data_IF_756685297092
#
_entry.id   IF_756685297092
#
_cell.length_a   1.000
_cell.length_b   1.000
_cell.length_c   1.000
_cell.angle_alpha   90.00
_cell.angle_beta   90.00
_cell.angle_gamma   90.00
#
_symmetry.space_group_name_H-M   'P 1'
#
loop_
_entity.id
_entity.type
_entity.pdbx_description
1 polymer ?
#
# COMPACT_ATOMS: atom_id res chain seq x y z
N UNK A 1 35.08 -9.59 -36.18
CA UNK A 1 35.17 -10.77 -35.01
C UNK A 1 33.59 -10.98 -34.38
N UNK A 2 32.98 -12.06 -34.83
CA UNK A 2 31.40 -12.12 -33.60
C UNK A 2 31.65 -12.65 -32.23
N UNK A 3 31.00 -11.81 -31.43
CA UNK A 3 31.39 -11.80 -30.41
C UNK A 3 30.04 -13.40 -30.16
N UNK A 4 30.90 -14.46 -29.56
CA UNK A 4 29.22 -15.77 -29.00
C UNK A 4 28.59 -15.23 -27.80
N UNK A 5 27.29 -14.72 -28.05
CA UNK A 5 26.51 -14.72 -27.03
C UNK A 5 26.74 -16.73 -26.23
N UNK A 6 27.40 -16.29 -25.18
CA UNK A 6 27.35 -17.46 -24.07
C UNK A 6 25.99 -17.95 -23.86
N UNK A 7 25.73 -19.38 -24.03
CA UNK A 7 24.53 -19.95 -23.34
C UNK A 7 24.47 -20.13 -22.49
N UNK A 8 23.16 -20.55 -21.75
CA UNK A 8 23.26 -20.18 -20.43
C UNK A 8 23.54 -21.84 -20.05
N UNK A 9 24.04 -22.86 -21.13
CA UNK A 9 24.20 -23.76 -21.02
C UNK A 9 25.63 -24.28 -20.77
N UNK A 10 26.31 -22.95 -21.30
CA UNK A 10 28.06 -22.68 -20.98
C UNK A 10 28.29 -22.11 -19.86
N UNK A 11 27.34 -21.67 -19.58
CA UNK A 11 27.47 -20.74 -18.22
C UNK A 11 27.43 -22.00 -17.23
N UNK A 12 26.03 -22.58 -17.10
CA UNK A 12 26.39 -24.00 -16.33
C UNK A 12 27.37 -24.98 -15.82
N UNK A 13 27.95 -25.28 -17.32
CA UNK A 13 29.35 -25.93 -17.58
C UNK A 13 30.27 -25.49 -16.95
N UNK A 14 30.35 -24.05 -16.84
CA UNK A 14 31.89 -23.70 -16.05
C UNK A 14 31.83 -23.37 -14.88
N UNK A 15 30.68 -23.93 -14.24
CA UNK A 15 30.49 -23.50 -12.72
C UNK A 15 30.45 -24.43 -11.67
N UNK A 16 30.55 -25.83 -12.07
CA UNK A 16 30.40 -26.85 -11.39
C UNK A 16 31.98 -27.53 -11.19
N UNK A 17 32.29 -26.75 -10.77
CA UNK A 17 34.45 -27.69 -9.63
C UNK A 17 33.85 -27.15 -7.82
N UNK A 18 33.48 -27.86 -7.40
CA UNK A 18 33.79 -27.76 -5.78
C UNK A 18 32.63 -26.81 -5.32
N UNK A 19 31.68 -27.80 -4.69
CA UNK A 19 30.96 -27.42 -3.40
C UNK A 19 31.89 -27.41 -2.11
N UNK A 20 32.15 -25.52 -1.64
CA UNK A 20 32.12 -25.92 -0.57
C UNK A 20 31.14 -24.73 0.34
N UNK A 21 31.00 -24.80 1.50
CA UNK A 21 29.61 -24.67 1.93
C UNK A 21 29.29 -23.23 2.37
N UNK A 22 27.94 -22.46 2.01
CA UNK A 22 27.59 -21.43 2.21
C UNK A 22 28.40 -20.15 2.66
N UNK A 23 28.59 -19.44 1.20
CA UNK A 23 28.26 -17.60 1.59
C UNK A 23 27.20 -17.10 0.56
N UNK A 24 26.28 -16.11 1.26
CA UNK A 24 25.32 -15.60 0.85
C UNK A 24 25.32 -15.36 -0.22
N UNK A 25 24.61 -16.03 -1.81
CA UNK A 25 23.77 -16.10 -2.28
C UNK A 25 22.72 -14.95 -2.52
N UNK A 26 22.83 -14.30 -2.07
CA UNK A 26 22.53 -12.63 -2.76
C UNK A 26 22.02 -12.35 -4.38
N UNK A 27 23.22 -12.33 -5.00
CA UNK A 27 23.12 -12.43 -6.05
C UNK A 27 22.16 -13.43 -7.16
N UNK A 28 22.67 -14.51 -6.53
CA UNK A 28 21.69 -16.07 -7.24
C UNK A 28 20.45 -15.70 -7.05
N UNK A 29 19.56 -15.51 -5.60
CA UNK A 29 18.89 -15.16 -5.28
C UNK A 29 17.89 -14.33 -5.92
N UNK A 30 18.56 -12.94 -5.76
CA UNK A 30 18.04 -11.94 -7.19
C UNK A 30 18.12 -12.12 -8.24
N UNK A 31 19.00 -12.46 -9.12
CA UNK A 31 18.69 -13.45 -10.21
C UNK A 31 17.41 -14.50 -10.35
N UNK A 32 16.99 -15.47 -9.53
CA UNK A 32 16.68 -16.09 -9.81
C UNK A 32 15.05 -15.19 -9.73
N UNK A 33 14.80 -14.31 -8.42
CA UNK A 33 13.46 -13.99 -8.18
C UNK A 33 13.39 -12.66 -9.52
N UNK A 34 14.36 -12.94 -10.93
CA UNK A 34 13.72 -11.68 -11.54
C UNK A 34 12.81 -12.59 -12.30
N UNK A 35 13.05 -13.87 -13.04
CA UNK A 35 12.33 -14.89 -13.20
C UNK A 35 11.12 -15.85 -12.72
N UNK A 36 10.79 -15.42 -11.58
CA UNK A 36 9.42 -15.68 -10.90
C UNK A 36 8.61 -15.29 -11.75
N UNK A 37 7.03 -15.66 -11.97
CA UNK A 37 5.76 -15.00 -12.61
C UNK A 37 6.04 -13.83 -11.61
N UNK A 38 5.60 -12.70 -12.02
CA UNK A 38 5.21 -11.47 -11.31
C UNK A 38 3.58 -11.93 -10.87
N UNK A 39 3.58 -12.17 -9.69
CA UNK A 39 2.18 -12.80 -9.43
C UNK A 39 1.32 -11.26 -9.53
N UNK A 40 0.08 -11.24 -10.47
CA UNK A 40 -0.65 -10.40 -10.22
C UNK A 40 -1.48 -10.29 -9.39
N UNK A 41 -1.96 -8.69 -8.95
CA UNK A 41 -3.10 -8.10 -7.87
C UNK A 41 -4.08 -9.60 -7.40
N UNK A 42 -4.46 -10.04 -8.62
CA UNK A 42 -5.56 -10.89 -8.65
C UNK A 42 -4.86 -12.54 -8.00
N UNK A 43 -3.78 -12.61 -7.53
CA UNK A 43 -2.98 -13.56 -7.05
C UNK A 43 -2.95 -13.28 -5.51
N UNK A 44 -3.63 -12.14 -5.06
CA UNK A 44 -2.92 -11.55 -3.59
C UNK A 44 -4.18 -12.12 -2.96
N UNK A 45 -3.80 -13.27 -1.98
CA UNK A 45 -4.07 -13.93 -1.07
C UNK A 45 -4.37 -13.33 -0.01
N UNK A 46 -4.96 -12.77 0.94
CA UNK A 46 -5.18 -12.39 2.01
C UNK A 46 -4.57 -12.90 3.24
N UNK A 47 -4.17 -12.73 4.42
CA UNK A 47 -3.23 -13.03 5.35
C UNK A 47 -4.63 -13.88 6.24
N UNK A 48 -5.02 -15.17 6.93
CA UNK A 48 -5.78 -15.67 8.05
C UNK A 48 -5.81 -14.24 9.02
N UNK A 49 -5.34 -13.73 9.43
CA UNK A 49 -5.06 -12.87 10.48
C UNK A 49 -5.45 -11.89 9.95
N UNK A 50 -5.41 -11.06 8.63
CA UNK A 50 -6.02 -10.15 8.24
C UNK A 50 -7.26 -10.10 7.87
N UNK A 51 -7.59 -11.38 7.50
CA UNK A 51 -8.94 -11.11 6.94
C UNK A 51 -9.72 -11.68 8.57
N UNK A 52 -9.45 -12.72 9.73
CA UNK A 52 -9.89 -13.04 10.74
C UNK A 52 -10.34 -11.25 11.41
N UNK A 53 -9.44 -10.32 11.39
CA UNK A 53 -9.73 -8.97 12.18
C UNK A 53 -10.45 -8.36 11.35
N UNK A 54 -10.92 -8.59 9.88
CA UNK A 54 -11.75 -7.89 8.76
C UNK A 54 -13.31 -8.35 9.38
N UNK A 55 -13.33 -9.84 9.08
CA UNK A 55 -14.38 -10.54 9.76
C UNK A 55 -14.96 -10.41 10.75
N UNK A 56 -14.42 -10.38 11.99
CA UNK A 56 -14.63 -9.72 13.04
C UNK A 56 -15.04 -8.77 13.27
N UNK A 57 -13.96 -7.45 12.53
CA UNK A 57 -14.90 -5.89 12.91
C UNK A 57 -16.16 -6.19 12.13
N UNK A 58 -16.78 -6.86 11.02
CA UNK A 58 -17.93 -6.68 9.90
C UNK A 58 -19.10 -7.15 10.65
N UNK A 59 -18.75 -8.34 11.77
CA UNK A 59 -19.56 -9.54 12.86
C UNK A 59 -20.05 -8.19 13.30
N UNK A 60 -19.17 -7.75 14.37
CA UNK A 60 -19.47 -6.68 15.35
C UNK A 60 -20.08 -5.79 14.94
N UNK A 61 -19.59 -4.61 13.86
CA UNK A 61 -20.33 -3.49 13.44
C UNK A 61 -22.05 -4.12 12.93
N UNK A 62 -22.21 -5.04 12.20
CA UNK A 62 -23.00 -4.68 11.76
C UNK A 62 -24.06 -6.17 12.20
N UNK A 63 -23.74 -6.38 13.26
CA UNK A 63 -24.61 -7.56 14.22
C UNK A 63 -24.81 -9.03 13.09
N UNK A 64 -23.82 -9.59 12.85
CA UNK A 64 -23.85 -11.12 11.76
C UNK A 64 -22.84 -12.00 12.46
N UNK A 65 -23.90 -12.64 12.08
CA UNK A 65 -23.17 -14.56 12.95
C UNK A 65 -22.03 -14.50 11.56
N UNK A 66 -20.88 -14.71 12.06
CA UNK A 66 -19.49 -15.06 11.69
C UNK A 66 -19.82 -16.39 10.42
N UNK A 67 -20.53 -17.63 11.76
CA UNK A 67 -20.65 -18.49 10.45
C UNK A 67 -21.52 -18.51 9.16
N UNK A 68 -22.19 -17.43 8.87
CA UNK A 68 -22.98 -17.55 7.57
C UNK A 68 -22.15 -16.62 6.74
N UNK A 69 -20.92 -16.30 6.82
CA UNK A 69 -20.13 -15.84 6.17
C UNK A 69 -19.79 -16.43 5.13
N UNK A 70 -19.82 -16.13 3.76
CA UNK A 70 -18.89 -17.27 2.75
C UNK A 70 -17.93 -16.40 2.01
N UNK A 71 -17.02 -17.64 1.14
CA UNK A 71 -15.71 -17.06 0.57
C UNK A 71 -15.22 -17.43 -0.45
N UNK A 72 -15.72 -17.36 -1.74
CA UNK A 72 -16.00 -17.81 -3.04
C UNK A 72 -14.44 -17.33 -3.76
N UNK A 73 -14.00 -16.22 -3.05
CA UNK A 73 -12.40 -16.15 -3.54
C UNK A 73 -11.09 -17.07 -2.99
N UNK A 74 -11.68 -17.43 -2.09
CA UNK A 74 -10.56 -18.65 -1.39
C UNK A 74 -10.11 -19.86 -2.80
N UNK A 75 -8.56 -19.80 -2.28
CA UNK A 75 -8.48 -20.59 -3.68
C UNK A 75 -8.73 -21.76 -4.10
N UNK A 76 -8.99 -21.81 -5.81
CA UNK A 76 -10.03 -22.77 -6.14
C UNK A 76 -11.36 -22.75 -5.95
N UNK A 77 -11.86 -21.29 -5.67
CA UNK A 77 -13.34 -20.81 -5.68
C UNK A 77 -13.79 -19.88 -6.80
N UNK A 78 -15.24 -20.71 -7.34
CA UNK A 78 -16.10 -19.85 -8.48
C UNK A 78 -16.69 -18.98 -7.89
N UNK A 79 -17.09 -17.82 -8.11
CA UNK A 79 -18.36 -16.81 -7.29
C UNK A 79 -19.58 -17.14 -7.55
N UNK A 80 -19.33 -17.65 -9.37
CA UNK A 80 -20.61 -17.32 -10.26
C UNK A 80 -21.61 -18.70 -10.15
N UNK A 81 -20.26 -20.07 -9.66
CA UNK A 81 -20.94 -21.09 -8.86
C UNK A 81 -21.32 -21.39 -7.67
N UNK A 82 -20.39 -21.06 -6.31
CA UNK A 82 -20.44 -20.62 -5.44
C UNK A 82 -22.29 -21.00 -4.25
N UNK A 83 -22.35 -21.96 -3.49
CA UNK A 83 -23.92 -22.06 -3.11
C UNK A 83 -23.42 -20.83 -1.92
N UNK A 84 -24.69 -19.97 -2.03
CA UNK A 84 -24.85 -18.75 -1.36
C UNK A 84 -26.49 -19.50 -0.45
N UNK A 85 -26.56 -19.73 1.06
CA UNK A 85 -27.48 -19.78 1.47
C UNK A 85 -27.87 -18.42 1.55
N UNK A 86 -29.20 -18.71 2.16
CA UNK A 86 -30.30 -17.69 2.41
C UNK A 86 -29.59 -16.74 3.65
N UNK A 87 -29.79 -15.70 3.27
CA UNK A 87 -29.20 -14.81 5.14
C UNK A 87 -27.60 -14.59 4.97
N UNK A 88 -26.75 -15.42 4.12
CA UNK A 88 -25.56 -15.05 4.09
C UNK A 88 -24.91 -14.13 3.62
N UNK A 89 -23.45 -13.57 3.73
CA UNK A 89 -22.91 -12.48 3.77
C UNK A 89 -21.72 -12.92 3.31
N UNK A 90 -21.29 -12.13 1.90
CA UNK A 90 -19.83 -12.82 1.16
C UNK A 90 -18.91 -11.27 2.12
N UNK A 91 -17.88 -12.27 3.16
CA UNK A 91 -16.68 -11.15 2.84
C UNK A 91 -15.60 -12.10 2.46
N UNK A 92 -14.88 -11.13 1.61
CA UNK A 92 -13.64 -11.81 0.84
C UNK A 92 -12.74 -10.75 -0.02
N UNK A 93 -11.47 -11.17 -0.15
CA UNK A 93 -10.75 -10.62 -0.93
C UNK A 93 -10.87 -10.78 -2.35
N UNK A 94 -11.98 -10.32 -3.45
CA UNK A 94 -12.01 -10.64 -4.45
C UNK A 94 -10.82 -10.37 -5.64
N UNK A 95 -10.83 -10.62 -7.02
CA UNK A 95 -10.13 -10.00 -8.27
C UNK A 95 -10.18 -8.99 -8.50
N UNK A 96 -9.39 -7.80 -8.86
CA UNK A 96 -9.59 -6.48 -8.08
C UNK A 96 -9.85 -6.02 -9.74
N UNK A 97 -9.49 -6.74 -10.71
CA UNK A 97 -9.60 -6.63 -12.22
C UNK A 97 -11.31 -6.87 -12.44
N UNK A 98 -12.02 -7.52 -11.92
CA UNK A 98 -13.53 -8.04 -11.99
C UNK A 98 -14.14 -7.18 -10.93
N UNK A 99 -13.82 -6.96 -9.69
CA UNK A 99 -15.07 -6.10 -8.80
C UNK A 99 -15.53 -5.40 -9.51
N UNK A 100 -15.84 -4.78 -10.13
CA UNK A 100 -17.56 -4.48 -10.85
C UNK A 100 -17.90 -5.04 -10.90
N UNK A 101 -17.68 -6.66 -11.91
CA UNK A 101 -18.57 -7.30 -12.10
C UNK A 101 -19.23 -8.11 -10.82
N UNK A 102 -18.12 -8.44 -9.90
CA UNK A 102 -18.68 -8.77 -8.46
C UNK A 102 -19.66 -8.39 -8.16
N UNK A 103 -19.43 -7.02 -7.80
CA UNK A 103 -20.50 -5.85 -7.09
C UNK A 103 -22.12 -6.17 -7.27
N UNK A 104 -21.67 -6.28 -9.18
CA UNK A 104 -23.04 -6.13 -9.56
C UNK A 104 -23.94 -7.17 -9.89
N UNK A 105 -22.91 -8.70 -9.67
CA UNK A 105 -23.40 -10.23 -9.68
C UNK A 105 -24.07 -10.58 -8.29
N UNK A 106 -23.85 -9.17 -7.27
CA UNK A 106 -23.95 -10.03 -6.31
C UNK A 106 -25.03 -8.77 -5.82
N UNK A 107 -25.45 -7.67 -6.18
CA UNK A 107 -26.32 -6.85 -6.14
C UNK A 107 -27.74 -7.18 -6.53
N UNK A 108 -27.69 -7.81 -7.94
CA UNK A 108 -28.75 -8.21 -8.84
C UNK A 108 -29.04 -9.53 -8.17
N UNK A 109 -28.06 -10.26 -7.13
CA UNK A 109 -29.14 -11.70 -6.96
C UNK A 109 -29.28 -11.47 -5.18
N UNK A 110 -29.10 -10.05 -5.09
CA UNK A 110 -30.01 -9.62 -3.25
C UNK A 110 -28.71 -10.32 -2.11
N UNK A 111 -27.45 -10.98 -2.84
CA UNK A 111 -26.49 -11.21 -2.12
C UNK A 111 -25.94 -10.08 -1.02
N UNK A 112 -25.32 -10.31 0.23
CA UNK A 112 -25.04 -9.32 0.71
C UNK A 112 -23.44 -9.32 1.05
N UNK A 113 -22.65 -8.55 0.78
CA UNK A 113 -21.72 -8.15 0.84
C UNK A 113 -20.67 -7.41 1.51
N UNK A 114 -19.66 -7.87 1.46
CA UNK A 114 -17.98 -6.37 2.40
C UNK A 114 -16.61 -7.05 1.61
N UNK A 115 -16.25 -6.65 0.80
CA UNK A 115 -15.20 -7.02 -0.30
C UNK A 115 -14.05 -6.15 -0.04
N UNK A 116 -13.20 -6.21 -0.39
CA UNK A 116 -11.70 -5.58 0.20
C UNK A 116 -11.74 -5.27 -1.70
N UNK A 117 -11.46 -3.72 -1.28
CA UNK A 117 -10.60 -3.04 -2.91
C UNK A 117 -9.33 -2.63 -2.60
N UNK A 118 -8.90 -1.57 -3.76
CA UNK A 118 -8.00 -0.99 -3.71
C UNK A 118 -8.26 0.64 -3.52
N UNK A 119 -7.45 1.31 -2.22
CA UNK A 119 -7.90 2.76 -2.19
C UNK A 119 -8.07 3.33 -3.13
N UNK A 120 -7.34 3.19 -4.41
CA UNK A 120 -6.62 4.23 -5.17
C UNK A 120 -7.82 4.36 -6.13
N UNK A 121 -8.34 3.43 -6.53
CA UNK A 121 -9.64 2.90 -7.57
C UNK A 121 -10.88 2.98 -6.61
N UNK A 122 -11.20 3.04 -5.26
CA UNK A 122 -11.89 2.73 -4.51
C UNK A 122 -13.74 3.39 -4.83
N UNK A 123 -13.52 4.09 -5.62
CA UNK A 123 -14.73 4.65 -6.19
C UNK A 123 -14.96 4.31 -7.49
N UNK A 124 -14.35 4.08 -8.03
CA UNK A 124 -14.71 2.68 -9.48
C UNK A 124 -15.68 1.70 -9.18
N UNK A 125 -16.65 1.44 -9.95
CA UNK A 125 -17.21 0.79 -9.59
C UNK A 125 -18.43 1.42 -8.57
N UNK A 126 -19.25 2.13 -9.22
CA UNK A 126 -20.71 2.78 -7.86
C UNK A 126 -21.84 2.56 -8.92
N UNK A 127 -22.58 2.36 -7.71
CA UNK A 127 -23.92 2.09 -7.61
C UNK A 127 -24.64 2.39 -6.47
N UNK A 128 -26.10 2.34 -6.40
CA UNK A 128 -26.83 3.18 -5.28
C UNK A 128 -26.97 2.39 -4.04
N UNK A 129 -26.65 1.23 -4.44
CA UNK A 129 -26.31 0.05 -3.10
C UNK A 129 -24.97 0.13 -2.94
N UNK A 130 -24.19 0.65 -3.23
CA UNK A 130 -23.01 0.62 -2.48
C UNK A 130 -22.19 1.58 -1.46
N UNK A 131 -22.10 1.48 -0.70
CA UNK A 131 -21.15 1.78 0.21
C UNK A 131 -19.49 1.38 -0.25
N UNK A 132 -18.71 2.66 -0.03
CA UNK A 132 -17.05 2.79 0.05
C UNK A 132 -16.52 3.28 1.22
N UNK A 133 -16.14 2.11 1.97
CA UNK A 133 -15.55 2.36 3.25
C UNK A 133 -13.96 2.86 3.18
N UNK A 134 -13.53 4.19 3.08
CA UNK A 134 -12.60 4.86 3.31
C UNK A 134 -11.70 4.29 4.73
N UNK A 135 -11.19 2.85 4.86
CA UNK A 135 -10.82 2.41 5.94
C UNK A 135 -9.60 3.18 6.32
N UNK A 136 -8.52 3.32 5.43
CA UNK A 136 -6.87 3.61 5.45
C UNK A 136 -6.05 2.48 6.03
N UNK A 137 -6.26 1.62 5.42
CA UNK A 137 -5.58 -0.24 5.78
C UNK A 137 -4.55 0.13 4.72
N UNK A 138 -3.82 -0.26 5.08
CA UNK A 138 -2.40 -1.38 4.58
C UNK A 138 -2.50 -2.48 4.75
N UNK A 139 -2.59 -3.49 3.88
CA UNK A 139 -2.31 -4.62 4.32
C UNK A 139 -1.28 -5.44 2.97
N UNK A 140 -0.25 -6.26 3.55
CA UNK A 140 0.86 -6.95 2.74
C UNK A 140 0.24 -8.74 2.61
N UNK A 141 -0.07 -8.70 1.58
CA UNK A 141 -0.46 -10.01 1.39
C UNK A 141 0.67 -11.15 1.18
N UNK A 142 0.26 -12.31 0.84
CA UNK A 142 0.94 -13.54 1.36
C UNK A 142 1.94 -14.14 0.05
N UNK A 143 1.85 -13.02 -1.26
CA UNK A 143 2.91 -12.78 -2.25
C UNK A 143 3.71 -11.24 -2.11
N UNK A 144 3.90 -10.67 -0.85
CA UNK A 144 4.40 -9.73 -0.38
C UNK A 144 4.39 -8.35 -1.11
N UNK A 145 3.07 -8.52 -1.68
CA UNK A 145 2.32 -7.18 -2.29
C UNK A 145 1.94 -6.03 -0.97
N UNK A 146 2.17 -5.14 -0.92
CA UNK A 146 1.73 -4.02 0.09
C UNK A 146 0.67 -3.01 -0.62
N UNK A 147 -0.60 -3.31 -0.32
CA UNK A 147 -1.29 -2.87 -0.65
C UNK A 147 -2.72 -1.63 0.10
N UNK A 148 -2.64 -0.20 -0.36
CA UNK A 148 -3.96 0.72 0.29
C UNK A 148 -4.71 0.04 -0.11
N UNK A 149 -5.82 -0.19 1.19
CA UNK A 149 -6.84 -0.92 1.07
C UNK A 149 -7.93 -0.37 1.79
N UNK A 150 -9.08 -0.03 0.81
CA UNK A 150 -10.42 -0.02 1.25
C UNK A 150 -11.37 -1.24 1.01
N UNK A 151 -12.36 -0.83 1.12
CA UNK A 151 -13.56 -1.64 1.09
C UNK A 151 -14.87 -1.63 0.31
N UNK A 152 -15.81 -2.27 0.07
CA UNK A 152 -16.84 -2.33 -0.70
C UNK A 152 -18.44 -3.00 -0.30
N UNK A 153 -19.33 -2.16 0.14
CA UNK A 153 -20.50 -2.89 0.96
C UNK A 153 -21.54 -2.63 0.46
N UNK A 154 -23.03 -3.79 0.34
CA UNK A 154 -24.20 -2.98 0.55
C UNK A 154 -24.83 -3.22 1.71
N UNK A 155 -24.34 -3.13 2.72
CA UNK A 155 -24.82 -3.79 4.09
C UNK A 155 -25.17 -2.00 4.83
N UNK A 156 -24.75 -0.79 4.01
CA UNK A 156 -25.22 0.13 4.04
C UNK A 156 -26.33 1.25 3.39
N UNK A 157 -27.19 1.02 4.07
CA UNK A 157 -28.25 1.58 3.90
C UNK A 157 -28.55 3.48 3.26
N UNK A 158 -28.31 3.90 1.66
CA UNK A 158 -28.46 5.34 1.41
C UNK A 158 -26.93 5.68 2.30
N UNK A 159 -26.05 5.54 2.27
CA UNK A 159 -24.54 5.95 2.54
C UNK A 159 -23.48 5.59 1.35
N UNK A 160 -23.12 7.12 0.66
CA UNK A 160 -22.54 6.50 -0.44
C UNK A 160 -20.54 5.86 0.25
N UNK A 161 -20.64 6.84 1.13
CA UNK A 161 -19.07 6.53 1.31
C UNK A 161 -19.06 7.04 2.99
N UNK A 162 -18.30 5.83 3.62
CA UNK A 162 -17.76 6.29 4.79
C UNK A 162 -16.72 6.08 5.19
N UNK A 163 -15.65 6.41 6.43
CA UNK A 163 -14.44 6.00 7.06
C UNK A 163 -15.08 4.74 8.16
N UNK A 164 -14.29 4.26 8.66
CA UNK A 164 -14.12 2.94 9.53
C UNK A 164 -12.95 2.82 10.50
N UNK A 165 -12.55 3.84 11.40
CA UNK A 165 -11.51 3.88 12.17
C UNK A 165 -11.12 2.57 13.19
N UNK A 166 -12.78 2.06 13.52
CA UNK A 166 -12.54 0.50 13.70
C UNK A 166 -11.67 -0.52 13.36
N UNK A 167 -12.37 -0.42 12.07
CA UNK A 167 -11.61 -1.60 11.04
C UNK A 167 -9.92 -1.25 10.90
N UNK A 168 -9.84 0.12 10.63
CA UNK A 168 -8.58 0.24 10.26
C UNK A 168 -7.32 -0.13 11.92
N UNK A 169 -8.04 0.39 12.87
CA UNK A 169 -7.12 -0.22 14.11
C UNK A 169 -7.02 -1.91 14.29
N UNK A 170 -8.28 -2.63 13.58
CA UNK A 170 -7.98 -4.25 13.83
C UNK A 170 -7.03 -4.91 12.69
N UNK A 171 -6.85 -4.22 11.67
CA UNK A 171 -6.38 -4.35 10.51
C UNK A 171 -4.60 -4.04 10.71
N UNK A 172 -4.27 -2.55 11.25
CA UNK A 172 -3.10 -2.37 11.82
C UNK A 172 -2.96 -3.27 12.55
N UNK A 173 -3.40 -3.73 13.72
CA UNK A 173 -3.22 -4.83 14.49
C UNK A 173 -2.23 -6.13 14.18
N UNK A 174 -3.30 -6.52 13.48
CA UNK A 174 -3.08 -7.89 13.08
C UNK A 174 -1.52 -7.72 11.63
N UNK A 175 -1.82 -6.51 10.89
CA UNK A 175 -0.53 -6.48 9.99
C UNK A 175 0.94 -6.01 10.79
N UNK A 176 0.49 -5.89 12.29
CA UNK A 176 1.91 -5.54 12.75
C UNK A 176 2.20 -6.70 13.62
N UNK A 177 1.31 -8.02 13.54
CA UNK A 177 1.78 -9.15 14.11
C UNK A 177 2.39 -9.89 12.81
N UNK A 178 2.33 -9.77 11.96
CA UNK A 178 2.53 -10.28 10.67
C UNK A 178 4.18 -9.68 10.27
N UNK A 179 4.73 -8.48 10.59
CA UNK A 179 5.47 -7.68 10.62
C UNK A 179 6.79 -7.49 11.90
N UNK A 180 5.85 -8.40 12.61
CA UNK A 180 6.88 -8.22 13.92
C UNK A 180 8.12 -9.04 13.59
N UNK A 181 9.33 -8.05 13.87
CA UNK A 181 10.64 -8.37 13.33
C UNK A 181 11.06 -7.64 11.91
N UNK A 182 10.25 -6.99 11.10
CA UNK A 182 10.55 -6.50 10.03
C UNK A 182 10.68 -5.07 9.89
N UNK A 183 9.80 -4.35 11.41
CA UNK A 183 10.45 -2.96 11.28
C UNK A 183 11.46 -2.50 10.79
N UNK A 184 11.79 -1.49 9.67
CA UNK A 184 13.44 -0.92 10.13
C UNK A 184 12.91 0.16 10.83
N UNK A 185 13.31 0.53 11.79
CA UNK A 185 13.70 1.86 12.42
C UNK A 185 13.44 3.17 11.07
N UNK A 186 12.46 4.01 11.52
CA UNK A 186 12.94 4.85 10.53
C UNK A 186 13.74 6.34 11.24
N UNK A 187 14.50 6.60 10.63
CA UNK A 187 15.51 7.54 11.49
C UNK A 187 15.22 8.82 10.84
N UNK A 188 14.64 10.23 12.22
CA UNK A 188 15.07 11.27 12.01
C UNK A 188 15.87 12.02 12.14
N UNK A 189 16.65 12.75 10.95
CA UNK A 189 18.16 13.49 11.45
C UNK A 189 17.97 14.55 12.06
N UNK A 190 18.64 15.10 12.38
CA UNK A 190 19.02 16.65 13.07
C UNK A 190 18.87 17.22 11.91
N UNK A 191 17.95 18.89 11.73
CA UNK A 191 18.12 19.81 10.50
C UNK A 191 20.00 19.82 10.52
N UNK A 192 20.52 19.64 10.89
CA UNK A 192 21.64 19.48 10.71
C UNK A 192 22.53 18.70 9.71
N UNK A 193 21.74 17.57 9.37
CA UNK A 193 22.17 16.30 8.53
C UNK A 193 21.56 16.36 7.43
N UNK A 194 22.06 16.63 5.95
CA UNK A 194 21.49 15.96 5.00
C UNK A 194 21.64 14.66 4.22
N UNK A 195 20.82 14.21 3.63
CA UNK A 195 21.16 12.81 2.76
C UNK A 195 20.95 12.44 1.60
N UNK A 196 21.51 11.85 1.12
CA UNK A 196 20.81 11.79 -0.87
C UNK A 196 19.34 11.72 -0.85
N UNK A 197 18.61 10.96 -0.51
CA UNK A 197 17.48 10.80 -0.54
C UNK A 197 16.71 12.15 -0.20
N UNK A 198 17.35 12.86 0.67
CA UNK A 198 16.52 14.25 1.00
C UNK A 198 16.76 15.69 -0.01
N UNK A 199 18.03 15.32 -0.63
CA UNK A 199 18.22 16.51 -1.69
C UNK A 199 17.61 16.11 -2.85
N UNK A 200 17.56 14.97 -3.13
CA UNK A 200 17.14 14.26 -4.32
C UNK A 200 15.40 14.32 -4.40
N UNK A 201 14.56 14.54 -3.23
CA UNK A 201 13.11 14.79 -3.15
C UNK A 201 12.97 16.59 -3.23
N UNK A 202 14.04 17.20 -3.05
CA UNK A 202 14.01 18.35 -3.34
C UNK A 202 14.37 18.53 -4.47
N UNK A 203 15.26 18.20 -5.23
CA UNK A 203 15.17 18.26 -6.96
C UNK A 203 13.71 17.62 -7.38
N UNK A 204 13.18 16.67 -7.18
CA UNK A 204 12.11 16.15 -8.00
C UNK A 204 10.42 17.25 -7.63
N UNK A 205 10.78 18.45 -6.21
CA UNK A 205 9.92 18.98 -6.38
C UNK A 205 10.04 20.30 -6.68
N UNK A 206 11.33 20.78 -7.85
CA UNK A 206 11.44 21.52 -8.72
C UNK A 206 12.61 22.43 -7.33
N UNK A 207 12.72 22.66 -6.11
CA UNK A 207 13.86 23.64 -5.53
C UNK A 207 15.22 23.26 -5.85
N UNK A 208 15.46 24.29 -6.24
CA UNK A 208 17.05 24.73 -6.26
C UNK A 208 17.72 24.43 -5.02
N UNK A 209 18.64 23.84 -4.69
CA UNK A 209 19.39 24.03 -3.68
C UNK A 209 20.75 23.57 -3.76
N UNK A 210 21.63 24.53 -3.43
CA UNK A 210 23.16 24.06 -3.34
C UNK A 210 23.78 24.33 -1.98
N UNK A 211 24.65 23.89 -1.85
CA UNK A 211 25.51 24.15 -0.43
C UNK A 211 27.06 24.43 -0.43
N UNK A 212 27.89 25.21 0.18
CA UNK A 212 29.34 25.54 -0.31
C UNK A 212 29.88 24.36 0.57
N UNK A 213 31.17 23.95 -0.23
CA UNK A 213 32.16 22.89 -0.22
C UNK A 213 32.52 23.10 1.56
N UNK A 214 32.85 24.27 2.18
CA UNK A 214 33.25 25.17 3.16
C UNK A 214 32.57 24.65 4.46
N UNK A 215 30.95 24.95 3.86
CA UNK A 215 29.72 24.50 5.00
C UNK A 215 29.11 22.85 5.61
N UNK A 216 30.05 22.12 5.14
CA UNK A 216 29.15 21.10 4.89
C UNK A 216 30.92 19.97 5.30
N UNK A 217 30.59 18.85 5.80
CA UNK A 217 31.52 17.81 6.10
C UNK A 217 31.08 16.51 5.97
N UNK A 218 31.28 15.63 5.76
CA UNK A 218 30.96 14.28 4.61
C UNK A 218 31.04 13.33 6.28
N UNK A 219 29.51 12.66 6.37
CA UNK A 219 29.78 11.53 7.63
C UNK A 219 28.93 10.01 6.91
N UNK A 220 29.43 9.25 7.73
CA UNK A 220 28.80 7.91 7.06
C UNK A 220 27.92 7.69 8.43
N UNK A 221 28.10 8.21 9.71
CA UNK A 221 27.35 7.99 10.55
C UNK A 221 27.35 8.95 11.50
N UNK A 222 26.19 9.74 12.40
CA UNK A 222 26.64 9.98 14.05
C UNK A 222 26.74 9.33 14.77
N UNK A 223 27.48 9.64 15.53
CA UNK A 223 28.06 9.54 16.97
C UNK A 223 27.10 8.57 17.69
N UNK A 224 25.98 8.61 18.20
CA UNK A 224 25.11 7.99 18.35
C UNK A 224 24.65 6.34 17.46
N UNK A 225 24.41 6.64 15.97
CA UNK A 225 24.50 5.73 14.97
C UNK A 225 25.55 4.86 14.45
N UNK A 226 26.92 5.73 15.50
CA UNK A 226 27.95 4.43 15.35
C UNK A 226 27.94 3.65 16.45
N UNK A 227 28.17 3.95 18.01
CA UNK A 227 27.87 3.52 18.50
C UNK A 227 26.80 2.22 19.01
N UNK A 228 25.60 2.57 18.30
CA UNK A 228 24.66 1.40 17.63
C UNK A 228 25.26 0.69 16.48
N UNK A 229 26.21 0.27 16.09
CA UNK A 229 26.84 -0.30 14.61
C UNK A 229 26.20 0.11 13.70
N UNK A 230 25.42 1.39 13.29
CA UNK A 230 24.72 1.68 12.61
C UNK A 230 25.03 2.97 11.67
N UNK A 231 24.82 3.16 10.72
CA UNK A 231 24.98 4.42 9.46
C UNK A 231 24.02 5.12 9.25
N UNK A 232 24.60 6.10 8.16
CA UNK A 232 23.53 6.66 6.96
C UNK A 232 23.76 6.16 5.48
N UNK A 233 23.03 5.53 4.85
CA UNK A 233 22.90 5.11 3.68
C UNK A 233 23.45 5.45 2.73
N UNK A 234 24.50 5.36 2.19
CA UNK A 234 24.96 6.19 1.04
C UNK A 234 25.98 7.49 1.50
N UNK A 235 25.90 7.97 2.95
CA UNK A 235 26.54 8.80 3.77
C UNK A 235 25.97 9.65 3.81
N UNK A 236 26.07 10.68 4.46
CA UNK A 236 25.87 12.16 4.63
C UNK A 236 26.47 13.22 4.54
N UNK A 237 26.16 14.72 4.74
CA UNK A 237 26.47 15.67 5.42
C UNK A 237 26.34 16.39 6.53
N UNK A 238 27.09 16.60 7.44
CA UNK A 238 27.16 17.76 8.55
C UNK A 238 27.33 19.03 8.08
N UNK A 239 26.19 20.06 8.35
CA UNK A 239 25.89 20.86 7.93
C UNK A 239 26.21 22.34 8.93
N UNK A 240 26.82 23.56 8.38
CA UNK A 240 27.22 25.05 9.48
C UNK A 240 25.54 25.29 9.75
N UNK A 241 25.21 25.96 10.81
CA UNK A 241 24.17 26.25 11.23
C UNK A 241 23.21 27.29 10.12
N UNK A 242 24.68 28.07 9.52
CA UNK A 242 23.62 28.51 8.38
C UNK A 242 23.26 27.73 6.99
N UNK A 243 24.13 26.28 6.55
CA UNK A 243 23.88 25.70 5.66
C UNK A 243 22.99 25.04 6.06
N UNK A 244 22.28 24.55 7.41
CA UNK A 244 21.42 24.23 7.79
C UNK A 244 19.89 25.06 8.37
N UNK A 245 19.66 26.37 7.92
CA UNK A 245 18.74 27.48 7.78
C UNK A 245 18.13 26.63 6.45
N UNK A 246 18.70 26.98 5.58
CA UNK A 246 18.77 26.91 4.27
C UNK A 246 18.20 25.65 3.70
N UNK A 247 18.80 24.75 4.57
CA UNK A 247 18.00 23.29 3.98
C UNK A 247 16.88 23.09 4.80
N UNK A 248 16.54 23.56 5.80
CA UNK A 248 15.32 23.75 6.57
C UNK A 248 14.19 24.65 5.52
N UNK A 249 14.67 25.78 4.81
CA UNK A 249 14.17 26.40 4.08
C UNK A 249 13.50 25.50 2.53
N UNK A 250 13.92 25.30 2.11
CA UNK A 250 14.21 24.11 0.84
C UNK A 250 13.61 22.82 1.56
N UNK A 251 13.62 22.44 2.63
CA UNK A 251 12.30 21.43 3.13
C UNK A 251 11.08 21.74 3.59
N UNK A 252 11.17 23.03 3.84
CA UNK A 252 9.38 23.81 3.58
C UNK A 252 8.86 24.10 2.42
N UNK A 253 9.45 24.59 1.56
CA UNK A 253 9.38 24.74 0.06
C UNK A 253 8.60 23.23 -0.43
N UNK A 254 9.56 22.63 -0.48
CA UNK A 254 9.04 21.18 -0.57
C UNK A 254 8.17 20.38 -0.52
N UNK A 255 7.74 20.86 1.31
CA UNK A 255 6.66 20.16 1.16
C UNK A 255 5.27 21.34 0.63
N UNK A 256 5.51 22.33 0.60
CA UNK A 256 4.40 23.65 -0.20
C UNK A 256 3.99 23.29 -1.23
N UNK A 257 5.14 22.70 -2.17
CA UNK A 257 5.12 22.75 -3.23
C UNK A 257 4.45 21.08 -4.46
N UNK A 258 4.13 20.22 -2.99
CA UNK A 258 3.26 18.83 -2.88
C UNK A 258 1.98 19.31 -3.33
N UNK A 259 1.22 20.55 -2.50
CA UNK A 259 -0.28 20.91 -2.93
C UNK A 259 -0.44 21.41 -3.79
N UNK A 260 -1.20 20.95 -5.18
CA UNK A 260 -2.00 21.30 -5.86
C UNK A 260 -3.51 21.61 -5.61
N UNK A 261 -3.92 22.81 -5.04
CA UNK A 261 -5.08 23.36 -4.83
C UNK A 261 -5.91 23.38 -6.10
N UNK A 262 -6.62 22.31 -6.08
CA UNK A 262 -7.74 22.67 -7.44
C UNK A 262 -9.37 23.83 -7.10
N UNK A 263 -9.68 24.27 -7.63
CA UNK A 263 -10.57 25.01 -7.30
C UNK A 263 -11.85 24.73 -7.85
N UNK A 264 -12.90 24.76 -7.18
CA UNK A 264 -14.57 23.86 -7.99
C UNK A 264 -14.89 25.10 -9.36
N UNK A 265 -14.87 24.17 -10.02
CA UNK A 265 -15.75 25.07 -11.34
C UNK A 265 -17.32 25.49 -11.44
N UNK A 266 -18.09 26.74 -12.00
CA UNK A 266 -19.36 27.03 -11.64
C UNK A 266 -20.46 25.48 -12.18
N UNK A 267 -20.13 24.96 -12.97
CA UNK A 267 -20.85 23.81 -12.65
C UNK A 267 -20.91 22.68 -11.85
N UNK A 268 -19.56 22.37 -10.82
CA UNK A 268 -19.56 21.69 -9.69
C UNK A 268 -20.13 22.91 -8.69
N UNK A 269 -19.99 24.13 -8.66
CA UNK A 269 -21.00 24.92 -7.75
C UNK A 269 -22.29 24.58 -7.37
N UNK A 270 -22.48 24.85 -8.90
CA UNK A 270 -24.39 24.79 -9.45
C UNK A 270 -24.83 23.36 -8.54
N UNK A 271 -24.04 21.90 -8.63
CA UNK A 271 -24.19 20.58 -8.44
C UNK A 271 -24.27 20.62 -7.11
N UNK A 272 -23.50 21.36 -6.20
CA UNK A 272 -23.00 21.53 -5.06
C UNK A 272 -25.08 22.03 -4.29
N UNK A 273 -25.35 23.02 -5.06
CA UNK A 273 -26.28 23.77 -4.66
C UNK A 273 -27.39 22.80 -4.70
N UNK A 274 -27.68 21.97 -6.22
CA UNK A 274 -28.79 21.06 -5.99
C UNK A 274 -28.56 19.99 -5.24
N UNK A 275 -27.61 19.11 -4.50
CA UNK A 275 -27.19 18.57 -3.58
C UNK A 275 -28.02 19.08 -2.13
N UNK A 276 -27.54 20.04 -1.82
CA UNK A 276 -28.07 20.79 -0.90
C UNK A 276 -29.77 20.98 -0.76
N UNK A 277 -30.34 21.18 -1.95
CA UNK A 277 -31.43 20.77 -2.33
C UNK A 277 -32.42 19.78 -2.10
N UNK A 278 -31.82 18.87 -2.26
CA UNK A 278 -32.18 17.33 -1.88
C UNK A 278 -32.45 17.42 -0.80
N UNK A 279 -31.75 18.11 0.27
CA UNK A 279 -31.88 18.12 2.05
C UNK A 279 -33.07 18.40 2.74
N UNK A 280 -33.83 19.38 1.94
CA UNK A 280 -34.96 19.96 2.49
C UNK A 280 -36.33 19.29 1.78
N UNK A 281 -35.97 18.15 1.27
CA UNK A 281 -37.20 17.62 0.93
C UNK A 281 -37.60 16.14 1.83
N UNK A 282 -36.19 15.69 2.78
CA UNK A 282 -36.40 14.29 3.35
C UNK A 282 -37.11 15.23 4.95
#
# INVERSE_FOLDING_TARGET
>A
MSEKQMTFADWLSNHDEGAKPQEDNREYNEFIDKFKPKLTTDDCYTPPNIYDAVADWVAEEYGLDRATFVRPFYPGGDYETEDYPEGCTVVDNPPFSILSEICTFYIMRGIKFFLFAPALTLFSADGPEICHIAAGCQVTYENGAKVNTGFKTNLENGIAVRTAPGLQKAVARAEKENTAGRELPKYRYPSHVITSARVQRWGLYGIDYSVKRRDVLKIGALEAQAAEGKGIFGSGFLLSDEAAAQAAQAAQAARAAQVKEWELSERELWLIEQLNKRKDVD
#
